data_IF_505992647741
#
_entry.id   IF_505992647741
#
_cell.length_a   1.000
_cell.length_b   1.000
_cell.length_c   1.000
_cell.angle_alpha   90.00
_cell.angle_beta   90.00
_cell.angle_gamma   90.00
#
_symmetry.space_group_name_H-M   'P 1'
#
loop_
_entity.id
_entity.type
_entity.pdbx_description
1 polymer ?
#
# COMPACT_ATOMS: atom_id res chain seq x y z
N UNK A 1 -6.65 -4.11 -19.50
CA UNK A 1 -8.57 -4.20 -19.63
C UNK A 1 -9.38 -5.15 -18.75
N UNK A 2 -8.90 -6.29 -17.58
CA UNK A 2 -9.38 -7.15 -17.35
C UNK A 2 -10.27 -5.98 -16.06
N UNK A 3 -9.77 -5.52 -15.08
CA UNK A 3 -10.57 -4.77 -14.38
C UNK A 3 -11.23 -3.39 -14.54
N UNK A 4 -11.26 -2.91 -15.92
CA UNK A 4 -12.35 -1.86 -16.22
C UNK A 4 -13.18 -2.45 -17.21
N UNK A 5 -13.36 -3.65 -17.61
CA UNK A 5 -14.20 -4.68 -18.15
C UNK A 5 -15.94 -4.29 -17.80
N UNK A 6 -16.60 -3.98 -18.48
CA UNK A 6 -18.24 -4.02 -17.97
C UNK A 6 -18.86 -5.28 -17.43
N UNK A 7 -19.55 -4.70 -16.73
CA UNK A 7 -20.12 -5.49 -15.42
C UNK A 7 -19.00 -6.28 -14.08
N UNK A 8 -18.01 -5.75 -14.16
CA UNK A 8 -16.53 -5.83 -13.58
C UNK A 8 -16.56 -4.37 -12.29
N UNK A 9 -16.22 -4.77 -10.86
CA UNK A 9 -16.17 -3.87 -10.26
C UNK A 9 -14.80 -4.14 -9.13
N UNK A 10 -14.49 -2.94 -8.80
CA UNK A 10 -13.54 -2.91 -7.76
C UNK A 10 -14.02 -2.15 -6.31
N UNK A 11 -13.85 -3.48 -5.01
CA UNK A 11 -14.32 -2.70 -3.46
C UNK A 11 -13.05 -2.76 -3.07
N UNK A 12 -12.98 -1.02 -2.63
CA UNK A 12 -11.89 -0.53 -1.94
C UNK A 12 -12.19 -0.32 -0.08
N UNK A 13 -11.44 -0.32 0.12
CA UNK A 13 -11.70 -0.58 1.94
C UNK A 13 -10.62 0.76 2.35
N UNK A 14 -11.24 1.80 3.12
CA UNK A 14 -10.43 2.50 3.83
C UNK A 14 -10.17 2.22 5.09
N UNK A 15 -9.19 1.26 5.62
CA UNK A 15 -8.75 0.62 7.07
C UNK A 15 -8.07 1.46 7.56
N UNK A 16 -7.69 0.98 9.19
CA UNK A 16 -7.15 2.08 9.87
C UNK A 16 -6.73 1.16 11.29
N UNK A 17 -5.57 0.80 11.80
CA UNK A 17 -4.98 0.19 12.48
C UNK A 17 -3.65 0.67 13.51
N UNK A 18 -2.99 -0.14 14.96
CA UNK A 18 -2.80 0.79 15.42
C UNK A 18 -1.44 0.21 15.32
N UNK A 19 -0.36 0.76 14.54
CA UNK A 19 0.97 0.63 13.83
C UNK A 19 1.69 -0.19 15.09
N UNK A 20 1.42 0.42 16.04
CA UNK A 20 2.32 -0.59 17.25
C UNK A 20 2.11 -2.01 17.89
N UNK A 21 0.83 -2.04 17.53
CA UNK A 21 0.29 -3.51 17.87
C UNK A 21 0.02 -4.57 16.43
N UNK A 22 -0.13 -3.66 14.83
CA UNK A 22 0.36 -4.15 13.66
C UNK A 22 0.95 -3.45 12.67
N UNK A 23 2.59 -3.51 12.87
CA UNK A 23 2.98 -2.83 11.77
C UNK A 23 2.86 -3.38 10.43
N UNK A 24 3.10 -2.36 9.99
CA UNK A 24 2.64 -2.36 8.37
C UNK A 24 3.57 -3.54 7.38
N UNK A 25 4.39 -3.91 8.00
CA UNK A 25 5.01 -5.20 7.48
C UNK A 25 4.00 -6.56 7.54
N UNK A 26 4.18 -6.43 8.98
CA UNK A 26 2.72 -7.33 9.07
C UNK A 26 1.10 -7.72 9.41
N UNK A 27 0.94 -6.30 8.63
CA UNK A 27 -0.39 -6.15 8.21
C UNK A 27 0.05 -6.78 6.53
N UNK A 28 0.87 -6.19 5.73
CA UNK A 28 0.77 -7.02 4.84
C UNK A 28 0.82 -8.52 4.64
N UNK A 29 1.90 -9.36 5.62
CA UNK A 29 2.42 -10.71 5.14
C UNK A 29 1.96 -11.12 6.00
N UNK A 30 0.55 -10.97 6.85
CA UNK A 30 -0.02 -11.75 8.04
C UNK A 30 -1.35 -11.95 7.48
N UNK A 31 -1.90 -9.96 7.40
CA UNK A 31 -3.45 -10.11 7.17
C UNK A 31 -3.82 -9.95 5.82
N UNK A 32 -2.87 -9.06 4.43
CA UNK A 32 -2.70 -9.38 3.10
C UNK A 32 -2.56 -10.83 3.08
N UNK A 33 -0.96 -11.00 3.31
CA UNK A 33 -0.32 -12.63 2.39
C UNK A 33 0.18 -12.02 1.25
N UNK A 34 1.45 -13.19 1.41
CA UNK A 34 2.55 -12.94 -0.19
C UNK A 34 2.19 -12.37 -1.25
N UNK A 35 2.32 -11.83 -1.91
CA UNK A 35 1.69 -11.38 -3.38
C UNK A 35 1.68 -12.80 -4.43
N UNK A 36 2.70 -14.25 -4.07
CA UNK A 36 2.45 -15.18 -4.70
C UNK A 36 1.76 -15.94 -3.93
N UNK A 37 0.53 -16.32 -4.09
CA UNK A 37 -0.42 -16.98 -2.89
C UNK A 37 -0.20 -17.98 -2.49
N UNK A 38 0.77 -19.07 -2.95
CA UNK A 38 1.09 -20.31 -2.77
C UNK A 38 2.07 -20.27 -1.49
N UNK A 39 2.59 -18.70 -1.42
CA UNK A 39 3.71 -18.52 -0.67
C UNK A 39 3.01 -17.45 0.63
N UNK A 40 1.68 -17.47 1.17
CA UNK A 40 0.76 -16.54 1.72
C UNK A 40 0.33 -17.35 2.85
N UNK A 41 1.05 -16.56 3.59
CA UNK A 41 0.64 -16.99 5.45
C UNK A 41 -0.84 -17.91 5.61
N UNK A 42 -0.57 -18.74 6.28
CA UNK A 42 -2.14 -19.53 6.61
C UNK A 42 -2.76 -18.41 7.59
N UNK A 43 -3.98 -18.41 7.15
CA UNK A 43 -5.07 -17.45 7.83
C UNK A 43 -4.85 -15.92 7.37
N UNK A 44 -4.37 -15.65 6.11
CA UNK A 44 -3.94 -14.38 5.51
C UNK A 44 -5.18 -14.16 4.36
N UNK A 45 -4.89 -13.08 4.00
CA UNK A 45 -6.33 -13.18 3.12
C UNK A 45 -6.33 -13.52 1.71
N UNK A 46 -5.01 -13.75 1.19
CA UNK A 46 -4.69 -14.27 0.12
C UNK A 46 -4.35 -15.81 -0.02
N UNK A 47 -4.48 -16.78 1.15
CA UNK A 47 -4.23 -18.10 1.76
C UNK A 47 -5.79 -18.30 1.73
N UNK A 48 -6.87 -17.55 2.07
CA UNK A 48 -8.14 -17.83 1.69
C UNK A 48 -8.85 -17.67 0.70
N UNK A 49 -8.11 -16.84 -0.52
CA UNK A 49 -8.31 -16.09 -1.75
C UNK A 49 -8.02 -17.69 -2.65
N UNK A 50 -6.92 -18.08 -2.20
CA UNK A 50 -6.63 -19.38 -2.54
C UNK A 50 -6.81 -20.94 -2.04
N UNK A 51 -6.89 -20.57 -1.20
CA UNK A 51 -8.17 -22.10 -0.66
C UNK A 51 -9.54 -22.24 -0.80
N UNK A 52 -10.34 -20.59 -0.66
CA UNK A 52 -11.38 -20.87 -0.94
C UNK A 52 -11.88 -20.16 -2.33
N UNK A 53 -11.21 -20.29 -3.06
CA UNK A 53 -11.77 -19.32 -4.62
C UNK A 53 -13.08 -20.04 -5.38
N UNK A 54 -13.14 -21.20 -5.17
CA UNK A 54 -14.59 -21.44 -5.73
C UNK A 54 -16.26 -21.22 -5.05
N UNK A 55 -16.12 -21.48 -3.56
CA UNK A 55 -16.45 -20.61 -2.67
C UNK A 55 -16.73 -19.49 -2.68
N UNK A 56 -15.83 -18.93 -3.01
CA UNK A 56 -15.92 -17.19 -2.92
C UNK A 56 -16.35 -16.55 -4.56
N UNK A 57 -16.91 -17.85 -5.71
CA UNK A 57 -17.08 -17.47 -6.45
C UNK A 57 -16.11 -16.46 -7.80
N UNK A 58 -14.87 -17.31 -7.28
CA UNK A 58 -13.84 -16.64 -8.00
C UNK A 58 -13.72 -17.69 -9.66
N UNK A 59 -12.81 -17.22 -10.64
CA UNK A 59 -13.45 -18.05 -12.04
C UNK A 59 -12.00 -19.18 -12.29
N UNK A 60 -10.92 -18.22 -11.43
CA UNK A 60 -10.02 -19.69 -11.57
C UNK A 60 -9.19 -19.59 -9.64
N UNK A 61 -8.07 -20.41 -10.20
CA UNK A 61 -7.23 -20.07 -8.56
C UNK A 61 -6.76 -19.04 -8.55
N UNK A 62 -6.37 -18.41 -7.67
CA UNK A 62 -5.61 -17.23 -7.64
C UNK A 62 -3.51 -17.75 -8.01
N UNK A 63 -3.60 -16.71 -8.49
CA UNK A 63 -1.99 -17.02 -9.11
C UNK A 63 -1.32 -15.69 -8.75
N UNK A 64 -0.16 -15.14 -9.13
CA UNK A 64 0.93 -14.03 -8.91
C UNK A 64 -0.17 -12.43 -9.31
N UNK A 65 -0.43 -12.60 -10.59
CA UNK A 65 -1.19 -11.40 -11.33
C UNK A 65 -2.27 -11.48 -10.83
N UNK A 66 -2.96 -12.34 -10.41
CA UNK A 66 -4.69 -12.45 -9.88
C UNK A 66 -4.86 -13.29 -8.72
N UNK A 67 -4.15 -12.22 -7.27
CA UNK A 67 -4.12 -12.62 -6.31
C UNK A 67 -5.42 -12.25 -5.34
N UNK A 68 -6.40 -11.62 -5.38
CA UNK A 68 -7.72 -11.41 -5.52
C UNK A 68 -8.06 -10.36 -4.25
N UNK A 69 -6.74 -9.39 -3.65
CA UNK A 69 -6.94 -8.42 -2.74
C UNK A 69 -5.43 -7.66 -3.40
N UNK A 70 -5.66 -6.43 -3.42
CA UNK A 70 -4.26 -5.20 -3.45
C UNK A 70 -4.50 -4.80 -1.86
N UNK A 71 -3.16 -4.37 -1.14
CA UNK A 71 -3.30 -3.50 -0.38
C UNK A 71 -1.65 -2.33 -0.56
N UNK A 72 -1.86 -1.34 0.22
CA UNK A 72 -0.73 0.29 0.02
C UNK A 72 0.69 -0.73 0.42
N UNK A 73 1.41 -0.84 -0.44
CA UNK A 73 2.91 -1.07 0.45
C UNK A 73 3.73 -0.25 1.39
N UNK A 74 3.56 0.88 1.57
CA UNK A 74 3.71 1.79 2.89
C UNK A 74 3.03 2.94 2.76
N UNK A 75 2.96 3.70 3.83
CA UNK A 75 2.64 5.12 3.78
C UNK A 75 2.37 6.04 3.01
N UNK A 76 3.62 6.43 2.16
CA UNK A 76 3.13 7.04 1.07
C UNK A 76 2.88 6.70 -0.41
N UNK A 77 2.50 5.09 -0.39
CA UNK A 77 1.55 4.65 -1.92
C UNK A 77 0.10 4.87 -0.97
N UNK A 78 -0.04 4.66 -0.04
CA UNK A 78 -1.24 4.88 0.83
C UNK A 78 -2.07 6.23 0.18
N UNK A 79 -0.95 7.14 0.48
CA UNK A 79 -1.39 8.51 0.55
C UNK A 79 -1.90 8.68 -1.13
N UNK A 80 -1.20 8.20 -2.35
CA UNK A 80 -1.22 8.45 -3.47
C UNK A 80 -2.16 7.83 -4.16
N UNK A 81 -2.77 6.38 -2.93
CA UNK A 81 -3.99 5.10 -3.13
C UNK A 81 -5.34 6.53 -2.80
N UNK A 82 -4.99 7.09 -1.84
CA UNK A 82 -6.21 7.65 -1.51
C UNK A 82 -6.39 8.69 -2.24
N UNK A 83 -5.58 9.66 -2.90
CA UNK A 83 -5.93 9.93 -3.56
C UNK A 83 -6.43 9.63 -4.91
N UNK A 84 -6.38 8.85 -5.81
CA UNK A 84 -7.18 8.14 -6.86
C UNK A 84 -8.05 7.73 -6.01
N UNK A 85 -8.28 7.12 -5.37
CA UNK A 85 -9.45 6.19 -5.47
C UNK A 85 -10.57 6.99 -4.74
N UNK A 86 -9.82 8.09 -3.61
CA UNK A 86 -11.07 8.86 -2.77
C UNK A 86 -11.17 10.26 -3.28
N UNK A 87 -10.26 10.28 -4.18
CA UNK A 87 -10.33 11.97 -4.23
C UNK A 87 -9.65 12.95 -3.40
N UNK A 88 -9.13 12.73 -2.41
CA UNK A 88 -8.50 13.14 -1.22
C UNK A 88 -7.59 13.75 -1.21
N UNK A 89 -7.34 15.16 -0.71
CA UNK A 89 -6.54 15.90 -0.97
C UNK A 89 -5.17 15.79 -0.32
N UNK A 90 -3.90 15.84 -1.09
CA UNK A 90 -2.87 15.12 -0.20
C UNK A 90 -2.08 15.90 0.71
N UNK A 91 -2.61 17.13 0.28
CA UNK A 91 -2.46 18.00 1.51
C UNK A 91 -3.01 17.96 2.62
N UNK A 92 -4.27 17.80 2.84
CA UNK A 92 -5.28 17.34 3.53
C UNK A 92 -5.14 16.08 4.64
N UNK A 93 -4.80 15.04 4.03
CA UNK A 93 -4.52 13.84 4.65
C UNK A 93 -3.86 13.64 5.75
N UNK A 94 -3.88 12.99 6.41
CA UNK A 94 -3.08 12.87 7.85
C UNK A 94 -1.84 12.66 7.47
N UNK A 95 -1.08 11.76 6.60
CA UNK A 95 0.11 11.63 6.59
C UNK A 95 0.41 12.59 5.85
N UNK A 96 -0.13 13.52 4.88
CA UNK A 96 0.59 14.63 4.33
C UNK A 96 1.00 15.46 4.76
N UNK A 97 0.07 15.88 5.78
CA UNK A 97 -0.06 17.30 6.94
C UNK A 97 1.23 16.60 7.64
N UNK A 98 1.59 15.42 8.35
CA UNK A 98 2.66 15.19 9.05
C UNK A 98 3.84 15.45 8.22
N UNK A 99 3.93 15.27 6.97
CA UNK A 99 5.40 15.25 6.21
C UNK A 99 5.30 17.03 6.08
N UNK A 100 4.53 17.66 5.86
CA UNK A 100 4.33 19.06 5.66
C UNK A 100 4.70 19.64 7.17
N UNK A 101 4.58 18.74 7.89
CA UNK A 101 4.52 19.48 9.17
C UNK A 101 6.13 19.31 9.89
N UNK A 102 7.04 18.51 9.01
CA UNK A 102 8.17 18.23 9.20
C UNK A 102 9.13 18.72 7.91
N UNK A 103 8.32 20.06 7.73
CA UNK A 103 9.11 20.67 6.60
C UNK A 103 9.63 20.65 5.19
N UNK A 104 8.53 19.20 5.04
CA UNK A 104 8.62 18.59 3.74
C UNK A 104 7.77 19.58 2.61
N UNK A 105 7.97 20.91 1.52
CA UNK A 105 7.21 21.03 0.93
C UNK A 105 6.00 20.74 0.33
N UNK A 106 4.74 21.19 -0.42
CA UNK A 106 4.18 20.84 -1.47
C UNK A 106 4.22 20.47 -2.48
N UNK A 107 5.76 21.07 -2.90
CA UNK A 107 5.78 21.24 -4.04
C UNK A 107 6.77 19.33 -4.46
N UNK A 108 7.60 19.33 -3.01
CA UNK A 108 7.80 17.86 -3.03
C UNK A 108 7.31 16.83 -2.68
N UNK A 109 6.45 16.80 -1.75
CA UNK A 109 5.41 16.02 -1.52
C UNK A 109 4.17 15.44 -3.21
N UNK A 110 4.05 16.40 -3.63
CA UNK A 110 3.96 15.94 -4.82
C UNK A 110 4.18 15.55 -5.91
N UNK A 111 5.66 15.87 -5.91
CA UNK A 111 6.42 14.72 -6.41
C UNK A 111 6.87 13.26 -5.99
N UNK A 112 6.72 13.33 -4.82
CA UNK A 112 6.88 12.11 -3.85
C UNK A 112 5.94 10.92 -4.64
N UNK A 113 5.13 12.10 -4.46
CA UNK A 113 3.44 10.80 -4.68
C UNK A 113 3.07 9.90 -6.37
N UNK A 114 4.46 10.69 -6.74
CA UNK A 114 4.49 10.05 -8.82
C UNK A 114 5.82 9.37 -9.17
N UNK A 115 6.13 8.60 -7.11
CA UNK A 115 7.44 7.59 -6.82
C UNK A 115 8.69 7.92 -7.34
N UNK A 116 9.36 8.94 -7.45
CA UNK A 116 10.51 9.53 -8.33
C UNK A 116 11.70 8.67 -7.52
N UNK A 117 12.74 8.53 -8.09
CA UNK A 117 13.84 7.69 -7.79
C UNK A 117 14.37 9.18 -6.32
N UNK A 118 14.67 8.39 -5.19
CA UNK A 118 15.35 8.51 -4.27
C UNK A 118 16.65 8.60 -3.85
N UNK A 119 17.18 9.35 -2.70
CA UNK A 119 18.39 8.86 -2.16
C UNK A 119 17.87 8.70 -0.66
N UNK A 120 17.50 8.34 0.18
CA UNK A 120 17.72 8.49 1.70
C UNK A 120 18.93 8.84 2.23
N UNK A 121 18.43 9.37 3.60
CA UNK A 121 19.50 9.77 4.32
C UNK A 121 20.54 8.58 4.99
N UNK A 122 19.95 7.59 4.94
CA UNK A 122 20.83 6.10 5.30
C UNK A 122 21.48 5.28 3.73
N UNK A 123 21.92 6.49 2.92
CA UNK A 123 22.55 5.52 1.67
C UNK A 123 21.30 4.76 0.99
N UNK A 124 20.50 4.26 0.78
CA UNK A 124 19.63 3.81 -0.35
C UNK A 124 19.50 4.54 -1.08
N UNK A 125 19.16 3.88 -2.53
CA UNK A 125 18.76 4.25 -3.45
C UNK A 125 17.71 3.84 -4.34
N UNK A 126 16.63 4.15 -4.92
CA UNK A 126 15.64 4.08 -5.75
C UNK A 126 14.42 4.26 -5.92
N UNK A 127 13.08 3.69 -6.53
CA UNK A 127 12.13 4.44 -6.59
C UNK A 127 11.46 4.75 -4.87
N UNK A 128 11.22 6.09 -4.63
CA UNK A 128 10.35 6.17 -3.38
C UNK A 128 9.01 4.72 -2.90
N UNK A 129 8.37 4.61 -3.56
CA UNK A 129 7.60 3.06 -3.33
C UNK A 129 8.33 2.31 -2.38
N UNK A 130 9.27 1.44 -3.42
CA UNK A 130 10.33 0.36 -2.94
C UNK A 130 11.00 0.43 -1.70
N UNK A 131 11.67 1.68 -1.81
CA UNK A 131 12.62 2.27 -0.68
C UNK A 131 11.57 2.28 0.73
N UNK A 132 10.49 2.54 0.82
CA UNK A 132 9.68 2.77 1.75
C UNK A 132 8.61 1.86 1.98
N UNK A 133 8.32 0.65 1.15
CA UNK A 133 7.73 -1.11 0.92
C UNK A 133 8.02 -0.92 2.51
N UNK A 134 6.90 -1.93 3.47
CA UNK A 134 6.67 -2.31 4.69
C UNK A 134 7.32 -1.48 5.95
N UNK A 135 7.60 -0.44 5.65
CA UNK A 135 8.09 0.54 6.65
C UNK A 135 6.41 1.79 6.91
N UNK A 136 6.93 1.86 8.77
CA UNK A 136 5.98 2.34 9.69
C UNK A 136 5.83 4.04 9.04
N UNK A 137 4.46 4.06 9.33
CA UNK A 137 4.53 5.87 9.21
C UNK A 137 5.65 6.48 10.20
N UNK A 138 5.74 6.70 11.10
CA UNK A 138 6.97 7.14 12.03
C UNK A 138 8.64 7.29 11.28
N UNK A 139 8.65 6.09 11.14
CA UNK A 139 10.14 5.71 10.38
C UNK A 139 10.07 6.44 8.92
N UNK A 140 9.19 6.26 7.88
CA UNK A 140 8.96 7.03 6.97
C UNK A 140 8.91 8.55 6.60
N UNK A 141 8.54 8.96 7.71
CA UNK A 141 8.13 10.26 8.06
C UNK A 141 9.68 11.03 8.99
N UNK A 142 10.61 10.24 9.39
CA UNK A 142 11.50 10.58 10.04
C UNK A 142 12.79 10.13 8.45
N UNK A 143 12.55 9.44 7.52
CA UNK A 143 13.30 9.21 6.54
C UNK A 143 13.61 10.27 5.43
N UNK A 144 11.85 10.90 5.48
CA UNK A 144 11.34 12.01 4.33
C UNK A 144 11.63 13.41 4.56
N UNK A 145 11.84 13.62 5.89
CA UNK A 145 12.01 14.98 6.50
C UNK A 145 12.98 15.86 5.88
N UNK A 146 13.30 16.96 6.11
CA UNK A 146 13.73 18.05 5.31
C UNK A 146 15.39 18.20 6.43
#
# INVERSE_FOLDING_TARGET
EKFVAPGVAVHWFLVSFDAASLPWKAFRSEVIGATQPKDAAAGSLRAKFRDEWEALGLKEETNYQDNAVHASAGPLEALRERQIWLGQDIKADPFGKALLGRGVDAARLLELVENPELELRDGRRGRAFDLLEDLDTPEVLDLLAA
#
